data_IF_043809144680
#
_entry.id   IF_043809144680
#
_cell.length_a   1.000
_cell.length_b   1.000
_cell.length_c   1.000
_cell.angle_alpha   90.00
_cell.angle_beta   90.00
_cell.angle_gamma   90.00
#
_symmetry.space_group_name_H-M   'P 1'
#
loop_
_entity.id
_entity.type
_entity.pdbx_description
1 polymer ?
#
# COMPACT_ATOMS: atom_id res chain seq x y z
N UNK A 1 -22.20 31.41 -28.55
CA UNK A 1 -21.72 32.14 -27.29
C UNK A 1 -20.17 31.67 -27.27
N UNK A 2 -19.62 30.42 -27.32
CA UNK A 2 -18.42 29.81 -27.91
C UNK A 2 -17.51 30.61 -28.64
N UNK A 3 -18.47 30.84 -29.96
CA UNK A 3 -17.48 31.76 -30.86
C UNK A 3 -17.23 32.64 -30.76
N UNK A 4 -17.92 33.85 -29.95
CA UNK A 4 -17.72 35.00 -29.78
C UNK A 4 -17.06 34.57 -28.93
N UNK A 5 -16.50 33.61 -27.63
CA UNK A 5 -15.48 33.83 -26.69
C UNK A 5 -14.20 33.35 -27.42
N UNK A 6 -14.07 32.81 -28.60
CA UNK A 6 -13.19 32.25 -29.47
C UNK A 6 -12.54 33.68 -30.00
N UNK A 7 -13.38 34.34 -30.90
CA UNK A 7 -13.09 35.92 -31.14
C UNK A 7 -12.02 36.25 -30.31
N UNK A 8 -12.58 36.61 -28.95
CA UNK A 8 -11.86 37.53 -27.66
C UNK A 8 -10.36 37.08 -27.57
N UNK A 9 -10.55 35.15 -27.86
CA UNK A 9 -9.00 35.35 -28.06
C UNK A 9 -8.34 36.03 -28.62
N UNK A 10 -8.64 36.61 -29.80
CA UNK A 10 -7.15 37.51 -30.58
C UNK A 10 -7.79 38.93 -30.40
N UNK A 11 -8.02 39.40 -29.27
CA UNK A 11 -8.55 40.96 -29.31
C UNK A 11 -6.89 41.27 -28.71
N UNK A 12 -6.81 42.53 -29.09
CA UNK A 12 -5.32 43.07 -29.24
C UNK A 12 -4.84 43.38 -27.42
N UNK A 13 -5.78 43.71 -26.42
CA UNK A 13 -5.90 43.79 -25.02
C UNK A 13 -5.64 42.14 -24.24
N UNK A 14 -4.69 42.43 -23.74
CA UNK A 14 -4.35 40.90 -22.88
C UNK A 14 -4.79 40.39 -22.44
N UNK A 15 -5.49 41.81 -21.30
CA UNK A 15 -6.49 41.28 -20.45
C UNK A 15 -8.08 40.52 -20.42
N UNK A 16 -8.35 41.47 -21.99
CA UNK A 16 -9.58 40.52 -22.71
C UNK A 16 -9.22 39.09 -22.36
N UNK A 17 -7.95 38.80 -23.60
CA UNK A 17 -7.21 37.61 -23.87
C UNK A 17 -7.79 36.47 -22.32
N UNK A 18 -6.98 37.57 -21.42
CA UNK A 18 -6.78 36.53 -20.34
C UNK A 18 -8.07 36.04 -19.70
N UNK A 19 -9.01 37.44 -19.25
CA UNK A 19 -10.29 36.99 -18.85
C UNK A 19 -11.44 35.98 -19.92
N UNK A 20 -11.03 35.82 -20.83
CA UNK A 20 -11.89 34.87 -21.71
C UNK A 20 -11.34 33.86 -21.70
N UNK A 21 -9.97 33.19 -21.29
CA UNK A 21 -9.65 32.02 -21.11
C UNK A 21 -10.09 31.36 -19.43
N UNK A 22 -10.14 32.33 -18.38
CA UNK A 22 -10.55 32.18 -17.31
C UNK A 22 -12.07 31.79 -17.38
N UNK A 23 -13.04 32.68 -18.15
CA UNK A 23 -14.13 32.05 -18.31
C UNK A 23 -14.54 30.96 -19.12
N UNK A 24 -13.93 30.55 -19.72
CA UNK A 24 -13.81 28.71 -20.31
C UNK A 24 -13.21 27.94 -19.75
N UNK A 25 -12.40 28.40 -19.19
CA UNK A 25 -12.12 27.24 -17.43
C UNK A 25 -12.77 27.37 -16.56
N UNK A 26 -13.67 28.36 -16.64
CA UNK A 26 -14.80 28.30 -15.36
C UNK A 26 -15.80 27.29 -15.87
N UNK A 27 -16.66 27.40 -17.24
CA UNK A 27 -17.45 26.35 -17.45
C UNK A 27 -16.78 25.77 -18.21
N UNK A 28 -15.59 24.64 -17.86
CA UNK A 28 -15.16 23.86 -18.65
C UNK A 28 -15.19 23.65 -19.62
N UNK A 29 -15.48 24.27 -20.86
CA UNK A 29 -15.56 24.19 -22.11
C UNK A 29 -14.63 23.46 -23.19
N UNK A 30 -14.80 22.15 -22.89
CA UNK A 30 -13.86 21.33 -23.62
C UNK A 30 -13.71 21.57 -25.32
N UNK A 31 -14.59 22.07 -26.05
CA UNK A 31 -14.58 22.73 -27.50
C UNK A 31 -13.37 23.65 -27.63
N UNK A 32 -13.18 24.47 -26.51
CA UNK A 32 -12.28 25.29 -27.05
C UNK A 32 -10.70 24.99 -26.42
N UNK A 33 -10.33 23.64 -26.48
CA UNK A 33 -9.11 22.95 -26.01
C UNK A 33 -7.62 23.16 -27.54
N UNK A 34 -8.82 23.43 -28.63
CA UNK A 34 -7.48 23.51 -30.03
C UNK A 34 -6.96 25.11 -29.69
N UNK A 35 -7.65 25.97 -29.38
CA UNK A 35 -8.05 27.41 -29.43
C UNK A 35 -6.73 27.96 -28.45
N UNK A 36 -7.46 27.50 -26.97
CA UNK A 36 -6.28 27.61 -26.27
C UNK A 36 -4.84 27.10 -26.33
N UNK A 37 -4.93 26.03 -27.12
CA UNK A 37 -3.69 25.34 -27.68
C UNK A 37 -2.84 26.27 -28.46
N UNK A 38 -3.44 27.10 -29.63
CA UNK A 38 -3.04 28.19 -30.62
C UNK A 38 -2.58 29.00 -29.43
N UNK A 39 -3.28 29.92 -28.75
CA UNK A 39 -3.01 30.97 -27.36
C UNK A 39 -1.99 30.58 -27.26
N UNK A 40 -2.03 29.09 -26.30
CA UNK A 40 -0.40 28.76 -25.71
C UNK A 40 0.97 28.68 -26.19
N UNK A 41 1.04 28.52 -27.44
CA UNK A 41 1.88 28.21 -28.44
C UNK A 41 2.87 29.63 -29.06
N UNK A 42 1.90 30.82 -29.59
CA UNK A 42 1.61 31.86 -30.34
C UNK A 42 1.60 33.32 -29.56
N UNK A 43 0.70 33.01 -28.55
CA UNK A 43 0.72 34.99 -27.98
C UNK A 43 1.81 35.18 -27.65
N UNK A 44 1.90 36.81 -27.95
CA UNK A 44 3.14 37.11 -27.94
C UNK A 44 4.00 37.48 -25.94
N UNK A 45 2.60 37.89 -25.03
CA UNK A 45 2.01 37.95 -23.53
C UNK A 45 2.74 36.54 -23.30
N UNK A 46 3.72 36.74 -22.36
CA UNK A 46 4.15 35.77 -21.75
C UNK A 46 3.16 35.14 -20.29
N UNK A 47 2.37 36.10 -19.80
CA UNK A 47 1.49 35.89 -18.87
C UNK A 47 0.23 35.24 -19.60
N UNK A 48 -0.66 36.04 -20.71
CA UNK A 48 -1.27 35.09 -21.40
C UNK A 48 -1.04 34.12 -21.75
N UNK A 49 0.07 33.36 -22.01
CA UNK A 49 0.38 32.10 -22.39
C UNK A 49 0.50 30.91 -21.13
N UNK A 50 0.87 32.23 -19.84
CA UNK A 50 0.80 31.10 -18.58
C UNK A 50 -0.56 30.89 -18.15
N UNK A 51 -1.72 31.56 -18.12
CA UNK A 51 -2.79 31.71 -17.92
C UNK A 51 -3.68 30.20 -18.84
N UNK A 52 -3.26 30.78 -20.35
CA UNK A 52 -3.40 29.46 -21.68
C UNK A 52 -3.15 28.08 -20.81
N UNK A 53 -1.92 27.93 -20.39
CA UNK A 53 -1.48 26.47 -20.20
C UNK A 53 -2.51 26.08 -18.67
N UNK A 54 -2.55 26.84 -17.83
CA UNK A 54 -3.73 27.02 -16.58
C UNK A 54 -5.14 26.65 -17.40
N UNK A 55 -5.61 27.36 -18.04
CA UNK A 55 -6.73 26.72 -18.57
C UNK A 55 -7.39 25.45 -19.59
N UNK A 56 -5.94 25.26 -20.02
CA UNK A 56 -6.09 24.08 -20.79
C UNK A 56 -5.90 22.85 -19.56
N UNK A 57 -5.38 23.10 -18.57
CA UNK A 57 -5.16 21.67 -17.67
C UNK A 57 -6.69 21.69 -17.15
N UNK A 58 -7.20 22.77 -16.72
CA UNK A 58 -8.45 22.15 -16.33
C UNK A 58 -9.48 21.79 -16.98
N UNK A 59 -9.47 22.59 -18.44
CA UNK A 59 -10.36 21.86 -19.18
C UNK A 59 -9.92 20.91 -19.69
N UNK A 60 -8.41 20.50 -19.87
CA UNK A 60 -8.25 18.83 -20.39
C UNK A 60 -8.57 17.67 -19.02
N UNK A 61 -8.86 18.02 -17.93
CA UNK A 61 -8.86 17.22 -16.64
C UNK A 61 -10.50 17.08 -16.65
N UNK A 62 -11.18 17.92 -17.28
CA UNK A 62 -12.94 17.77 -17.57
C UNK A 62 -13.46 17.06 -18.49
N UNK A 63 -12.56 17.24 -19.51
CA UNK A 63 -13.03 16.11 -20.66
C UNK A 63 -12.60 14.79 -20.36
N UNK A 64 -11.57 14.58 -19.71
CA UNK A 64 -10.93 13.31 -19.33
C UNK A 64 -12.05 12.60 -18.16
N UNK A 65 -12.69 13.29 -16.97
CA UNK A 65 -13.56 13.54 -16.22
C UNK A 65 -14.99 12.75 -16.81
N UNK A 66 -15.21 13.40 -17.95
CA UNK A 66 -16.57 12.79 -18.81
C UNK A 66 -16.44 11.77 -19.64
N UNK A 67 -14.95 11.23 -20.03
CA UNK A 67 -14.68 10.43 -20.88
C UNK A 67 -14.95 8.86 -20.01
N UNK A 68 -13.60 9.07 -18.90
CA UNK A 68 -14.27 8.15 -18.21
C UNK A 68 -15.32 7.66 -17.20
N UNK A 69 -16.52 8.58 -17.06
CA UNK A 69 -17.67 8.68 -16.96
C UNK A 69 -18.44 7.97 -17.86
N UNK A 70 -18.48 8.30 -19.19
CA UNK A 70 -18.62 7.71 -20.42
C UNK A 70 -18.29 6.38 -20.70
N UNK A 71 -17.55 5.84 -20.43
CA UNK A 71 -16.80 4.60 -20.35
C UNK A 71 -17.16 4.05 -18.68
N UNK A 72 -18.66 3.62 -19.36
CA UNK A 72 -18.78 2.37 -18.30
C UNK A 72 -18.59 1.22 -18.78
N UNK A 73 -16.72 1.06 -17.80
CA UNK A 73 -16.48 -0.12 -17.94
C UNK A 73 -17.60 -1.50 -18.18
N UNK A 74 -17.21 -2.35 -18.87
CA UNK A 74 -17.62 -3.90 -18.93
C UNK A 74 -17.43 -4.24 -17.23
N UNK A 75 -18.47 -4.45 -16.51
CA UNK A 75 -18.12 -5.44 -14.97
C UNK A 75 -16.93 -6.20 -15.44
N UNK A 76 -16.09 -6.12 -14.67
CA UNK A 76 -15.08 -7.06 -14.98
C UNK A 76 -15.86 -8.58 -14.86
N UNK A 77 -15.35 -9.32 -15.34
CA UNK A 77 -15.94 -10.94 -15.45
C UNK A 77 -16.03 -11.18 -14.59
N UNK A 78 -16.79 -12.29 -13.52
CA UNK A 78 -16.63 -12.14 -12.30
C UNK A 78 -16.04 -13.13 -11.76
N UNK A 79 -14.90 -13.61 -12.69
CA UNK A 79 -13.60 -14.25 -12.25
C UNK A 79 -12.60 -13.43 -12.00
N UNK A 80 -12.47 -12.56 -12.38
CA UNK A 80 -11.56 -11.56 -11.52
C UNK A 80 -11.90 -11.13 -10.62
N UNK A 81 -13.11 -10.45 -9.96
CA UNK A 81 -12.80 -10.42 -8.84
C UNK A 81 -12.99 -11.50 -7.72
N UNK A 82 -13.50 -12.64 -8.33
CA UNK A 82 -12.94 -13.51 -7.47
C UNK A 82 -12.25 -14.34 -6.87
N UNK A 83 -11.00 -14.02 -7.76
CA UNK A 83 -9.13 -14.16 -7.99
C UNK A 83 -8.91 -13.34 -7.46
N UNK A 84 -9.22 -11.75 -7.03
CA UNK A 84 -8.81 -11.18 -6.51
C UNK A 84 -9.36 -11.36 -4.62
N UNK A 85 -10.64 -11.62 -4.46
CA UNK A 85 -11.12 -11.64 -3.19
C UNK A 85 -10.44 -12.86 -2.43
N UNK A 86 -10.29 -14.20 -3.57
CA UNK A 86 -9.12 -15.39 -2.90
C UNK A 86 -7.64 -14.84 -2.32
N UNK A 87 -7.54 -14.44 -3.36
CA UNK A 87 -6.26 -13.54 -3.40
C UNK A 87 -5.29 -12.77 -1.75
N UNK A 88 -6.52 -12.00 -1.27
CA UNK A 88 -6.69 -10.94 -0.77
C UNK A 88 -6.95 -11.99 0.56
N UNK A 89 -8.14 -13.04 0.86
CA UNK A 89 -7.90 -13.95 1.80
C UNK A 89 -6.85 -15.11 2.10
N UNK A 90 -6.66 -15.31 1.09
CA UNK A 90 -5.02 -16.54 1.68
C UNK A 90 -3.98 -15.52 1.95
N UNK A 91 -3.63 -14.62 1.51
CA UNK A 91 -2.29 -13.71 1.90
C UNK A 91 -2.75 -13.54 3.65
N UNK A 92 -3.98 -12.56 3.83
CA UNK A 92 -4.37 -12.77 5.65
C UNK A 92 -4.29 -13.92 6.25
N UNK A 93 -4.67 -15.05 5.51
CA UNK A 93 -4.46 -16.26 6.36
C UNK A 93 -2.86 -16.86 6.56
N UNK A 94 -2.09 -16.34 5.73
CA UNK A 94 -0.53 -16.99 5.69
C UNK A 94 0.14 -16.08 6.57
N UNK A 95 -0.28 -14.87 6.61
CA UNK A 95 0.00 -13.63 7.42
C UNK A 95 -0.26 -13.62 8.96
N UNK A 96 -1.67 -14.64 9.53
CA UNK A 96 -1.67 -14.86 10.39
C UNK A 96 -1.17 -16.00 11.08
N UNK A 97 -0.45 -17.28 9.71
CA UNK A 97 0.00 -18.63 10.26
C UNK A 97 1.37 -18.23 10.75
N UNK A 98 2.11 -17.45 10.11
CA UNK A 98 3.63 -17.15 10.09
C UNK A 98 3.58 -16.11 11.67
N UNK A 99 2.61 -15.44 11.98
CA UNK A 99 2.64 -14.88 13.23
C UNK A 99 2.88 -15.72 14.30
N UNK A 100 1.34 -16.97 14.15
CA UNK A 100 1.93 -17.81 15.25
C UNK A 100 3.07 -18.61 15.33
N UNK A 101 3.59 -18.85 14.40
CA UNK A 101 4.84 -19.60 14.03
C UNK A 101 5.77 -18.95 14.45
N UNK A 102 5.63 -17.78 14.36
CA UNK A 102 6.90 -16.79 15.23
C UNK A 102 6.75 -16.33 16.92
N UNK A 103 5.64 -16.77 17.01
CA UNK A 103 5.19 -16.43 18.53
C UNK A 103 5.59 -17.99 19.55
N UNK A 104 5.10 -18.78 18.66
CA UNK A 104 5.52 -20.05 19.53
C UNK A 104 7.23 -20.13 19.00
N UNK A 105 7.92 -19.89 18.33
CA UNK A 105 9.34 -20.08 18.52
C UNK A 105 9.96 -18.84 19.42
N UNK A 106 9.19 -18.04 19.89
CA UNK A 106 10.09 -16.75 21.07
C UNK A 106 9.56 -17.81 21.91
N UNK A 107 8.28 -18.13 22.41
CA UNK A 107 8.40 -18.74 23.42
C UNK A 107 9.09 -20.05 23.53
N UNK A 108 9.57 -21.05 22.74
CA UNK A 108 10.31 -22.06 23.08
C UNK A 108 11.99 -21.63 23.46
N UNK A 109 12.28 -20.29 22.51
CA UNK A 109 13.97 -19.87 22.99
C UNK A 109 13.35 -18.92 24.43
N UNK A 110 12.79 -18.87 25.15
CA UNK A 110 12.22 -18.26 26.23
C UNK A 110 12.76 -19.59 27.28
N UNK A 111 12.05 -20.47 26.72
CA UNK A 111 11.73 -21.59 27.83
C UNK A 111 13.19 -22.70 27.66
N UNK A 112 14.41 -22.57 27.19
CA UNK A 112 15.35 -22.75 26.43
C UNK A 112 16.01 -22.26 27.37
N UNK A 113 16.12 -20.89 27.26
CA UNK A 113 16.83 -19.89 28.06
C UNK A 113 16.78 -19.94 29.55
N UNK A 114 15.34 -20.07 30.11
CA UNK A 114 15.16 -20.10 31.77
C UNK A 114 15.59 -21.53 31.86
N UNK A 115 15.65 -22.68 31.02
CA UNK A 115 16.21 -24.05 31.53
C UNK A 115 17.76 -23.76 31.76
N UNK A 116 18.54 -22.85 31.01
CA UNK A 116 19.68 -22.80 31.20
C UNK A 116 20.34 -22.02 32.00
N UNK A 117 19.33 -21.45 33.26
CA UNK A 117 19.74 -20.55 33.92
C UNK A 117 18.92 -20.96 35.40
N UNK A 118 18.02 -22.28 35.24
CA UNK A 118 18.27 -23.05 36.84
C UNK A 118 19.41 -22.99 37.71
N UNK A 119 19.97 -22.95 38.40
CA UNK A 119 21.19 -23.51 39.27
C UNK A 119 20.70 -25.40 39.52
N UNK A 120 21.97 -25.99 39.70
CA UNK A 120 21.72 -27.29 40.27
C UNK A 120 21.65 -26.87 41.40
N UNK A 121 20.49 -27.48 41.99
CA UNK A 121 20.58 -28.07 43.58
C UNK A 121 21.79 -28.69 43.60
N UNK A 122 21.77 -28.48 45.41
CA UNK A 122 23.29 -29.29 45.68
C UNK A 122 22.65 -30.90 46.12
N UNK A 123 23.33 -31.69 44.95
CA UNK A 123 23.51 -33.18 44.88
C UNK A 123 23.39 -33.93 46.27
N UNK A 124 22.14 -33.84 47.15
CA UNK A 124 22.17 -34.55 48.03
C UNK A 124 22.68 -35.70 47.91
N UNK A 125 23.39 -36.75 47.69
CA UNK A 125 24.05 -38.37 47.46
C UNK A 125 23.30 -39.27 47.97
N UNK A 126 22.59 -39.80 47.18
CA UNK A 126 22.16 -41.29 48.48
C UNK A 126 22.79 -42.08 49.11
N UNK A 127 23.32 -41.68 50.35
CA UNK A 127 23.56 -42.68 51.25
C UNK A 127 23.43 -44.08 50.68
N UNK A 128 24.37 -45.16 50.85
CA UNK A 128 23.80 -46.41 50.89
C UNK A 128 24.26 -47.30 49.52
N UNK A 129 25.41 -47.22 49.43
CA UNK A 129 26.12 -48.25 48.14
C UNK A 129 27.31 -49.11 49.32
N UNK A 130 27.89 -48.58 49.96
CA UNK A 130 29.09 -48.99 50.77
C UNK A 130 28.48 -49.81 51.73
N UNK A 131 27.55 -50.14 52.04
CA UNK A 131 26.42 -50.88 53.35
C UNK A 131 26.13 -52.22 52.59
N UNK A 132 26.26 -52.63 51.29
CA UNK A 132 25.78 -53.68 50.61
C UNK A 132 26.72 -54.96 50.87
N UNK A 133 27.98 -54.49 50.71
CA UNK A 133 29.08 -55.47 50.71
C UNK A 133 29.81 -55.83 51.67
N UNK A 134 29.52 -55.63 53.17
CA UNK A 134 30.61 -55.82 54.24
C UNK A 134 29.38 -56.45 55.21
N UNK A 135 27.95 -57.09 55.20
CA UNK A 135 27.89 -58.00 56.13
C UNK A 135 27.25 -59.25 55.70
N UNK A 136 28.47 -60.09 56.26
CA UNK A 136 28.22 -61.26 56.69
C UNK A 136 27.31 -62.21 55.69
N UNK A 137 28.11 -62.82 54.52
CA UNK A 137 27.86 -64.42 53.95
C UNK A 137 28.59 -65.10 55.39
N UNK A 138 27.90 -65.57 56.26
CA UNK A 138 28.58 -67.38 57.11
C UNK A 138 28.46 -68.17 55.80
N UNK A 139 30.13 -68.46 56.15
CA UNK A 139 30.68 -70.00 55.84
C UNK A 139 30.23 -70.94 56.82
N UNK A 140 28.92 -70.95 56.89
CA UNK A 140 28.38 -72.54 57.63
C UNK A 140 26.95 -73.09 56.58
N UNK A 141 27.34 -73.58 55.27
CA UNK A 141 26.40 -74.49 54.78
C UNK A 141 27.10 -75.26 53.98
N UNK A 142 27.20 -76.77 54.15
CA UNK A 142 26.96 -77.77 53.35
C UNK A 142 28.83 -77.92 53.25
N UNK A 143 29.35 -79.18 53.90
CA UNK A 143 30.38 -80.41 53.87
C UNK A 143 31.80 -79.70 53.63
#
# INVERSE_FOLDING_TARGET
MLEELLERLKHPDQWVRVETLRILAMVEETRALPAIAEVYRNDPEAGVRQVASWAGQIIYAAKRRTQSQSAVAPSPPPDRQEALLRSLIEKDHRTYDQMQIALQQEELIEAQRKAAFTPLPPSHAPLDLMRLLDAGLSEDFFS
#
